data_IF_085804004163
#
_entry.id   IF_085804004163
#
_cell.length_a   1.000
_cell.length_b   1.000
_cell.length_c   1.000
_cell.angle_alpha   90.00
_cell.angle_beta   90.00
_cell.angle_gamma   90.00
#
_symmetry.space_group_name_H-M   'P 1'
#
loop_
_entity.id
_entity.type
_entity.pdbx_description
1 polymer ?
#
# COMPACT_ATOMS: atom_id res chain seq x y z
N UNK A 1 -33.99 -21.69 -39.23
CA UNK A 1 -32.82 -22.20 -38.48
C UNK A 1 -31.83 -21.09 -38.43
N UNK A 2 -32.06 -20.60 -37.60
CA UNK A 2 -31.08 -19.17 -37.11
C UNK A 2 -30.11 -19.87 -35.54
N UNK A 3 -28.89 -20.12 -36.05
CA UNK A 3 -27.69 -20.01 -35.74
C UNK A 3 -27.30 -19.07 -34.66
N UNK A 4 -27.85 -18.46 -32.91
CA UNK A 4 -26.62 -17.19 -32.52
C UNK A 4 -25.93 -17.74 -32.22
N UNK A 5 -24.27 -17.39 -32.50
CA UNK A 5 -23.50 -17.50 -31.65
C UNK A 5 -23.27 -16.77 -30.60
N UNK A 6 -23.03 -17.69 -29.71
CA UNK A 6 -22.92 -17.07 -28.15
C UNK A 6 -21.08 -16.74 -28.00
N UNK A 7 -21.00 -15.63 -27.88
CA UNK A 7 -19.39 -14.98 -28.00
C UNK A 7 -18.97 -15.06 -26.47
N UNK A 8 -18.36 -16.16 -25.87
CA UNK A 8 -18.65 -16.29 -24.24
C UNK A 8 -17.11 -15.13 -24.02
N UNK A 9 -17.01 -13.95 -23.69
CA UNK A 9 -15.68 -13.22 -23.46
C UNK A 9 -15.65 -13.75 -22.06
N UNK A 10 -14.50 -14.56 -22.26
CA UNK A 10 -13.50 -15.18 -21.07
C UNK A 10 -12.75 -13.83 -20.67
N UNK A 11 -13.32 -13.37 -19.20
CA UNK A 11 -12.54 -12.54 -18.24
C UNK A 11 -11.15 -13.22 -18.13
N UNK A 12 -10.23 -12.80 -18.77
CA UNK A 12 -8.71 -13.00 -18.10
C UNK A 12 -8.65 -12.30 -17.16
N UNK A 13 -8.88 -12.68 -15.88
CA UNK A 13 -8.49 -12.48 -14.27
C UNK A 13 -7.04 -12.93 -14.69
N UNK A 14 -5.75 -11.69 -15.22
CA UNK A 14 -4.82 -11.88 -14.69
C UNK A 14 -4.71 -11.86 -13.13
N UNK A 15 -4.44 -12.73 -12.57
CA UNK A 15 -4.26 -12.67 -11.14
C UNK A 15 -2.47 -12.33 -10.80
N UNK A 16 -2.63 -10.92 -10.90
CA UNK A 16 -0.95 -10.57 -10.27
C UNK A 16 -0.93 -11.19 -9.05
N UNK A 17 0.51 -11.36 -9.42
CA UNK A 17 1.42 -12.28 -7.76
C UNK A 17 1.34 -11.22 -7.14
N UNK A 18 0.09 -11.54 -6.34
CA UNK A 18 0.32 -10.26 -4.77
C UNK A 18 1.47 -10.23 -4.42
N UNK A 19 1.83 -8.65 -4.19
CA UNK A 19 3.06 -8.89 -3.31
C UNK A 19 3.41 -9.29 -2.15
N UNK A 20 4.27 -9.96 -1.51
CA UNK A 20 4.84 -10.48 -0.15
C UNK A 20 4.38 -9.86 0.99
N UNK A 21 3.24 -10.04 1.57
CA UNK A 21 3.20 -9.43 2.61
C UNK A 21 3.69 -9.60 3.98
N UNK A 22 4.57 -8.99 4.48
CA UNK A 22 5.13 -8.84 5.76
C UNK A 22 4.94 -8.31 6.77
N UNK A 23 5.50 -8.68 8.00
CA UNK A 23 5.43 -7.64 8.80
C UNK A 23 6.73 -7.49 9.98
N UNK A 24 7.85 -7.23 8.42
CA UNK A 24 9.61 -7.34 8.57
C UNK A 24 9.70 -5.45 8.57
N UNK A 25 10.64 -5.30 8.92
CA UNK A 25 11.30 -3.81 9.02
C UNK A 25 12.35 -3.32 10.04
N UNK A 26 12.85 -1.97 10.38
CA UNK A 26 13.28 -1.18 11.30
C UNK A 26 13.53 -2.52 12.67
N UNK A 27 14.60 -2.79 13.26
CA UNK A 27 14.81 -3.04 14.52
C UNK A 27 13.79 -2.46 15.44
N UNK A 28 13.49 -1.00 15.66
CA UNK A 28 12.81 -0.24 16.27
C UNK A 28 11.19 -0.14 15.67
N UNK A 29 10.33 0.08 16.54
CA UNK A 29 8.93 0.31 15.81
C UNK A 29 8.64 1.98 16.14
N UNK A 30 7.48 2.16 14.95
CA UNK A 30 7.47 3.51 15.04
C UNK A 30 6.50 3.81 16.01
N UNK A 31 6.19 5.01 16.54
CA UNK A 31 5.25 5.32 17.23
C UNK A 31 3.65 4.80 16.40
N UNK A 32 2.43 4.33 17.62
CA UNK A 32 1.62 4.21 16.72
C UNK A 32 0.41 5.21 16.54
N UNK A 33 0.82 6.09 17.54
CA UNK A 33 0.16 7.34 17.28
C UNK A 33 0.37 8.28 16.03
N UNK A 34 1.85 8.33 15.93
CA UNK A 34 2.01 8.85 14.97
C UNK A 34 1.51 8.30 12.83
N UNK A 35 1.56 6.89 13.33
CA UNK A 35 1.25 6.16 12.35
C UNK A 35 -0.19 6.11 12.13
N UNK A 36 -0.85 6.11 13.03
CA UNK A 36 -2.29 7.07 12.90
C UNK A 36 -2.69 8.10 12.48
N UNK A 37 -2.21 9.36 12.81
CA UNK A 37 -1.92 10.68 12.38
C UNK A 37 -1.24 10.73 10.86
N UNK A 38 -0.45 9.88 10.39
CA UNK A 38 0.07 9.61 9.22
C UNK A 38 -1.27 9.51 8.37
N UNK A 39 -1.73 8.20 8.62
CA UNK A 39 -2.91 7.47 7.95
C UNK A 39 -4.22 8.76 7.87
N UNK A 40 -4.60 9.33 9.05
CA UNK A 40 -5.87 10.72 8.99
C UNK A 40 -5.52 11.30 7.95
N UNK A 41 -4.05 12.03 7.26
CA UNK A 41 -4.02 12.99 6.82
C UNK A 41 -3.87 12.87 5.39
N UNK A 42 -4.14 11.44 5.01
CA UNK A 42 -3.84 11.26 3.40
C UNK A 42 -5.25 11.21 2.94
N UNK A 43 -5.15 12.12 2.08
CA UNK A 43 -6.32 12.19 1.12
C UNK A 43 -6.89 11.24 0.47
N UNK A 44 -8.07 10.79 0.75
CA UNK A 44 -8.76 10.02 0.20
C UNK A 44 -9.05 9.89 -1.20
N UNK A 45 -9.25 11.15 -1.59
CA UNK A 45 -10.00 11.67 -2.97
C UNK A 45 -9.13 12.00 -3.89
N UNK A 46 -7.84 11.70 -3.78
CA UNK A 46 -6.18 11.77 -4.27
C UNK A 46 -5.72 10.68 -4.65
N UNK A 47 -5.45 10.63 -6.04
CA UNK A 47 -4.20 9.60 -6.38
C UNK A 47 -2.93 9.99 -5.78
N UNK A 48 -1.99 9.09 -5.73
CA UNK A 48 -0.62 8.90 -5.54
C UNK A 48 0.43 8.16 -6.46
N UNK A 49 1.43 8.61 -6.73
CA UNK A 49 2.33 7.38 -7.22
C UNK A 49 3.60 7.14 -6.49
N UNK A 50 4.60 6.33 -7.27
CA UNK A 50 5.49 6.16 -6.81
C UNK A 50 6.00 7.02 -5.77
N UNK A 51 6.58 6.40 -4.85
CA UNK A 51 7.80 7.24 -3.85
C UNK A 51 6.64 8.18 -2.92
N UNK A 52 5.22 7.89 -2.94
CA UNK A 52 4.25 9.27 -2.36
C UNK A 52 4.77 8.66 -0.71
N UNK A 53 5.32 9.82 -0.16
CA UNK A 53 5.66 9.71 1.35
C UNK A 53 4.17 10.22 2.12
N UNK A 54 4.24 9.59 3.33
CA UNK A 54 2.82 10.05 4.29
C UNK A 54 3.37 10.33 5.55
N UNK A 55 4.86 10.00 6.17
CA UNK A 55 5.16 10.18 7.04
C UNK A 55 5.03 11.20 7.94
N UNK A 56 5.03 11.40 9.26
CA UNK A 56 4.55 11.48 10.72
C UNK A 56 5.48 11.28 11.72
N UNK A 57 6.55 12.06 12.38
CA UNK A 57 7.11 12.04 13.53
C UNK A 57 8.02 10.93 13.28
N UNK A 58 8.42 9.76 13.75
CA UNK A 58 9.14 8.56 13.60
C UNK A 58 8.08 7.19 12.40
N UNK A 59 7.45 7.42 12.71
CA UNK A 59 6.39 7.26 11.66
C UNK A 59 6.96 7.03 10.00
N UNK A 60 7.47 6.47 9.59
CA UNK A 60 7.94 5.96 8.06
C UNK A 60 6.44 5.60 7.28
N UNK A 61 6.10 6.30 6.16
CA UNK A 61 4.74 5.39 5.49
C UNK A 61 5.01 5.88 4.12
N UNK A 62 5.23 5.02 3.07
CA UNK A 62 5.06 5.20 1.59
C UNK A 62 4.59 4.41 0.76
N UNK A 63 4.05 4.81 -0.58
CA UNK A 63 3.52 3.85 -1.24
C UNK A 63 4.73 3.66 -2.35
N UNK A 64 4.70 2.40 -2.67
CA UNK A 64 6.22 1.90 -3.66
C UNK A 64 5.79 1.55 -4.81
N UNK A 65 6.29 1.21 -5.86
CA UNK A 65 6.20 0.54 -7.37
C UNK A 65 7.21 -0.69 -7.72
N UNK A 66 7.94 -0.38 -6.68
CA UNK A 66 9.52 -1.33 -6.91
C UNK A 66 10.19 -0.97 -8.47
N UNK A 67 9.80 -0.31 -9.79
CA UNK A 67 10.34 0.09 -11.04
C UNK A 67 9.10 -0.58 -11.45
N UNK A 68 7.70 -1.02 -11.16
CA UNK A 68 6.53 -1.15 -12.19
C UNK A 68 6.09 -0.21 -13.24
N UNK A 69 6.50 1.20 -13.39
CA UNK A 69 6.07 2.37 -14.14
C UNK A 69 5.09 3.14 -13.31
N UNK A 70 4.34 4.06 -14.20
CA UNK A 70 3.11 4.64 -13.38
C UNK A 70 2.25 3.54 -13.06
N UNK A 71 1.85 3.36 -11.64
CA UNK A 71 0.85 2.73 -11.13
C UNK A 71 0.41 3.60 -10.07
N UNK A 72 -0.83 4.53 -10.21
CA UNK A 72 -1.33 5.10 -9.35
C UNK A 72 -2.22 4.22 -8.63
N UNK A 73 -2.67 4.97 -7.19
CA UNK A 73 -3.07 3.93 -5.91
C UNK A 73 -4.04 5.69 -5.43
N UNK A 74 -5.08 5.34 -4.94
CA UNK A 74 -5.92 6.50 -4.54
C UNK A 74 -5.86 6.37 -3.32
N UNK A 75 -5.58 7.35 -2.61
CA UNK A 75 -5.30 7.50 -0.86
C UNK A 75 -6.68 6.64 -0.31
N UNK A 76 -7.55 6.36 -0.17
CA UNK A 76 -8.16 5.98 0.47
C UNK A 76 -7.61 3.73 0.35
N UNK A 77 -7.44 3.15 -0.61
CA UNK A 77 -6.81 1.86 -1.12
C UNK A 77 -5.05 2.03 -0.02
N UNK A 78 -4.26 3.24 -0.08
CA UNK A 78 -3.49 3.57 0.67
C UNK A 78 -3.45 3.59 2.32
N UNK A 79 -4.21 3.99 2.61
CA UNK A 79 -5.26 4.57 4.02
C UNK A 79 -5.41 2.65 4.43
N UNK A 80 -6.07 1.93 3.99
CA UNK A 80 -6.85 0.62 4.15
C UNK A 80 -5.62 -0.24 4.18
N UNK A 81 -4.74 -0.30 3.39
CA UNK A 81 -3.41 -1.20 3.27
C UNK A 81 -2.89 -0.35 4.69
N UNK A 82 -2.38 0.36 4.72
CA UNK A 82 -1.54 1.01 6.13
C UNK A 82 -2.39 0.74 7.53
N UNK A 83 -3.45 0.23 7.54
CA UNK A 83 -3.96 0.74 8.73
C UNK A 83 -4.46 -0.98 8.54
N UNK A 84 -4.55 -2.00 7.89
CA UNK A 84 -4.22 -3.50 8.17
C UNK A 84 -2.84 -4.08 8.21
N UNK A 85 -2.19 -2.70 7.74
CA UNK A 85 -0.49 -3.40 8.08
C UNK A 85 -0.61 -3.40 9.70
N UNK A 86 -1.15 -2.03 10.30
CA UNK A 86 -0.73 -1.90 11.88
C UNK A 86 -1.57 -2.94 12.28
N UNK A 87 -3.29 -3.32 11.68
CA UNK A 87 -3.85 -4.15 12.78
C UNK A 87 -3.14 -5.52 12.70
N UNK A 88 -2.78 -5.75 11.35
CA UNK A 88 -2.41 -7.31 11.50
C UNK A 88 -0.95 -7.46 11.87
N UNK A 89 -0.06 -6.34 11.68
CA UNK A 89 1.71 -6.58 12.59
C UNK A 89 1.42 -6.21 13.93
N UNK A 90 0.22 -6.30 14.90
CA UNK A 90 1.02 -5.73 16.33
C UNK A 90 1.06 -4.36 16.81
N UNK A 91 0.64 -3.55 15.61
CA UNK A 91 0.60 -2.33 15.88
C UNK A 91 2.09 -1.64 15.48
N UNK A 92 2.58 -2.20 14.69
CA UNK A 92 4.01 -1.87 14.45
C UNK A 92 4.09 -1.40 12.91
N UNK A 93 5.02 -2.53 11.87
CA UNK A 93 5.72 -2.42 11.04
C UNK A 93 5.55 -3.59 9.93
N UNK A 94 5.28 -2.96 8.57
CA UNK A 94 5.36 -4.20 7.15
C UNK A 94 5.19 -3.60 5.97
N UNK A 95 4.72 -4.29 5.21
CA UNK A 95 4.68 -4.02 4.05
C UNK A 95 4.19 -4.91 3.16
N UNK A 96 2.94 -4.63 2.67
CA UNK A 96 1.76 -4.92 2.07
C UNK A 96 1.49 -4.67 0.80
N UNK A 97 1.09 -5.45 -0.38
CA UNK A 97 0.52 -5.13 -1.60
C UNK A 97 -0.38 -4.62 -1.72
N UNK A 98 -0.96 -4.08 -3.18
CA UNK A 98 -1.88 -2.78 -3.24
C UNK A 98 -2.89 -3.43 -4.44
N UNK A 99 -2.62 -4.69 -4.27
CA UNK A 99 -3.02 -5.87 -5.73
C UNK A 99 -3.52 -4.41 -7.43
N UNK A 100 -2.82 -3.34 -7.28
CA UNK A 100 -2.67 -2.94 -8.65
C UNK A 100 -1.09 -2.89 -9.32
N UNK A 101 -0.11 -3.86 -8.75
CA UNK A 101 0.78 -4.41 -9.73
C UNK A 101 1.53 -5.31 -8.75
N UNK A 102 2.16 -6.45 -9.34
CA UNK A 102 2.64 -7.72 -8.83
C UNK A 102 3.62 -6.86 -7.31
N UNK A 103 4.77 -6.32 -7.51
CA UNK A 103 5.82 -5.38 -6.96
C UNK A 103 5.29 -4.09 -6.24
N UNK A 104 3.66 -3.38 -6.41
CA UNK A 104 3.14 -2.55 -5.85
C UNK A 104 2.67 -2.88 -4.44
N UNK A 105 3.50 -1.76 -3.43
CA UNK A 105 2.91 -1.80 -1.71
C UNK A 105 3.07 -0.47 -1.17
N UNK A 106 2.34 -0.88 -0.05
CA UNK A 106 2.42 0.28 1.28
C UNK A 106 3.75 -0.33 2.14
N UNK A 107 4.50 0.45 2.68
CA UNK A 107 5.16 0.22 4.07
C UNK A 107 4.84 1.15 4.48
N UNK A 108 4.95 0.37 6.53
CA UNK A 108 4.96 1.31 7.57
C UNK A 108 6.07 0.72 8.08
N UNK A 109 6.68 1.65 8.52
CA UNK A 109 8.16 1.08 9.17
C UNK A 109 8.42 3.01 10.22
N UNK A 110 9.53 1.73 10.81
CA UNK A 110 10.35 3.37 11.67
C UNK A 110 11.19 4.07 11.02
N UNK A 111 10.99 5.15 11.25
CA UNK A 111 12.82 6.38 10.14
C UNK A 111 12.94 7.65 11.61
N UNK A 112 14.23 7.60 11.89
CA UNK A 112 14.61 8.29 12.56
C UNK A 112 14.03 9.88 12.87
N UNK A 113 13.97 10.09 13.93
CA UNK A 113 13.04 11.64 13.45
C UNK A 113 14.30 12.57 13.11
N UNK A 114 14.40 13.59 12.08
CA UNK A 114 15.20 14.53 11.59
C UNK A 114 15.93 15.18 12.93
N UNK A 115 17.47 15.14 13.22
CA UNK A 115 17.97 15.89 14.31
C UNK A 115 17.93 17.26 13.46
N UNK A 116 17.11 18.39 14.04
CA UNK A 116 17.11 19.75 13.69
C UNK A 116 18.16 20.63 13.81
#
# INVERSE_FOLDING_TARGET
>A
MQFTTLINVALLVTGSLAYSNNCKGSSNSPSITDCQEAIRRIDEGSDYGDGSEFSVGNCYMVYATNGAGEQKLSGKNIRDTAQSILDSCGHHKGSYGTNNCDSCHVTVNYRAPKKF
#
